data_IF_886705148792
#
_entry.id   IF_886705148792
#
_cell.length_a   1.000
_cell.length_b   1.000
_cell.length_c   1.000
_cell.angle_alpha   90.00
_cell.angle_beta   90.00
_cell.angle_gamma   90.00
#
_symmetry.space_group_name_H-M   'P 1'
#
loop_
_entity.id
_entity.type
_entity.pdbx_description
1 polymer ?
#
# COMPACT_ATOMS: atom_id res chain seq x y z
N UNK A 1 12.19 -20.81 29.01
CA UNK A 1 11.76 -19.76 28.37
C UNK A 1 10.49 -18.68 29.49
N UNK A 2 10.34 -17.64 29.28
CA UNK A 2 9.88 -16.40 29.67
C UNK A 2 8.76 -16.33 28.73
N UNK A 3 8.81 -16.06 27.49
CA UNK A 3 7.79 -15.63 26.58
C UNK A 3 9.06 -16.17 25.14
N UNK A 4 8.08 -15.78 23.87
CA UNK A 4 9.14 -15.78 22.85
C UNK A 4 7.92 -14.82 21.93
N UNK A 5 8.73 -13.77 20.85
CA UNK A 5 7.63 -13.84 19.79
C UNK A 5 8.33 -13.84 18.89
N UNK A 6 7.55 -14.11 18.07
CA UNK A 6 7.77 -14.69 16.26
C UNK A 6 7.33 -13.23 15.02
N UNK A 7 8.19 -12.85 14.58
CA UNK A 7 8.28 -11.93 13.59
C UNK A 7 8.82 -12.71 12.14
N UNK A 8 7.83 -11.87 11.16
CA UNK A 8 8.02 -12.13 10.05
C UNK A 8 8.14 -10.94 9.10
N UNK A 9 8.94 -10.34 8.30
CA UNK A 9 9.61 -9.13 8.15
C UNK A 9 8.81 -8.57 8.68
N UNK A 10 7.97 -7.38 8.55
CA UNK A 10 7.47 -5.83 9.27
C UNK A 10 6.47 -6.50 10.21
N UNK A 11 6.01 -7.89 9.92
CA UNK A 11 4.46 -8.20 10.93
C UNK A 11 5.16 -8.80 12.08
N UNK A 12 4.46 -7.98 13.20
CA UNK A 12 4.57 -9.32 14.42
C UNK A 12 3.58 -10.30 14.55
N UNK A 13 4.17 -11.58 13.98
CA UNK A 13 2.97 -13.11 13.80
C UNK A 13 2.08 -13.05 15.71
N UNK A 14 3.15 -13.54 16.60
CA UNK A 14 3.07 -13.99 17.66
C UNK A 14 4.19 -13.16 18.67
N UNK A 15 3.09 -12.98 19.42
CA UNK A 15 3.70 -12.65 21.11
C UNK A 15 3.16 -13.70 21.97
N UNK A 16 3.95 -14.02 22.68
CA UNK A 16 3.92 -15.10 23.75
C UNK A 16 4.06 -15.06 25.30
N UNK A 17 4.10 -15.01 26.65
CA UNK A 17 4.51 -14.48 27.13
C UNK A 17 3.62 -16.13 28.45
N UNK A 18 4.59 -16.53 29.31
CA UNK A 18 3.87 -17.73 30.21
C UNK A 18 2.82 -17.16 30.88
N UNK A 19 1.80 -17.33 31.43
CA UNK A 19 1.35 -17.09 32.28
C UNK A 19 1.49 -16.56 33.52
N UNK A 20 2.58 -17.03 34.24
CA UNK A 20 2.81 -16.86 35.18
C UNK A 20 3.98 -15.69 35.72
N UNK A 21 4.31 -15.22 33.66
CA UNK A 21 5.22 -14.13 33.99
C UNK A 21 4.54 -13.08 33.20
N UNK A 22 3.32 -13.17 33.20
CA UNK A 22 2.68 -12.14 32.52
C UNK A 22 2.81 -10.80 33.52
N UNK A 23 2.04 -9.43 33.03
CA UNK A 23 1.90 -8.42 33.77
C UNK A 23 3.26 -7.85 34.78
N UNK A 24 4.61 -8.51 34.48
CA UNK A 24 5.51 -8.11 35.01
C UNK A 24 6.43 -7.64 34.02
N UNK A 25 6.59 -6.30 32.63
CA UNK A 25 6.82 -6.09 31.63
C UNK A 25 7.55 -6.76 30.68
N UNK A 26 7.60 -8.27 30.98
CA UNK A 26 7.91 -9.03 29.98
C UNK A 26 7.33 -8.84 28.55
N UNK A 27 6.26 -8.87 28.27
CA UNK A 27 5.66 -8.37 27.03
C UNK A 27 6.36 -6.89 25.96
N UNK A 28 5.98 -6.07 27.08
CA UNK A 28 6.56 -4.78 26.86
C UNK A 28 8.46 -4.82 26.52
N UNK A 29 9.21 -5.82 26.95
CA UNK A 29 10.42 -6.10 26.82
C UNK A 29 10.90 -6.67 25.52
N UNK A 30 9.91 -7.92 25.86
CA UNK A 30 10.02 -8.59 24.30
C UNK A 30 9.58 -7.94 23.12
N UNK A 31 8.70 -7.07 22.89
CA UNK A 31 8.07 -6.37 22.05
C UNK A 31 8.85 -5.00 21.48
N UNK A 32 9.79 -4.32 22.65
CA UNK A 32 10.34 -3.20 22.14
C UNK A 32 11.80 -4.03 21.64
N UNK A 33 12.43 -5.30 22.23
CA UNK A 33 13.41 -5.69 21.32
C UNK A 33 12.77 -5.95 19.68
N UNK A 34 12.20 -6.67 19.52
CA UNK A 34 11.58 -6.93 18.16
C UNK A 34 11.46 -5.22 17.59
N UNK A 35 11.12 -4.44 18.14
CA UNK A 35 10.69 -3.13 17.44
C UNK A 35 12.18 -2.82 17.01
N UNK A 36 13.41 -2.74 17.91
CA UNK A 36 14.79 -2.07 17.80
C UNK A 36 15.55 -2.93 16.24
N UNK A 37 15.32 -4.50 16.32
CA UNK A 37 16.16 -5.20 15.39
C UNK A 37 15.09 -4.64 13.81
N UNK A 38 14.02 -4.54 14.26
CA UNK A 38 13.24 -4.80 12.96
C UNK A 38 13.40 -3.57 11.99
N UNK A 39 12.34 -3.35 10.51
CA UNK A 39 12.28 -2.71 9.69
C UNK A 39 11.87 -1.19 10.77
N UNK A 40 11.90 0.28 10.18
CA UNK A 40 11.36 1.40 10.50
C UNK A 40 9.72 1.43 10.76
N UNK A 41 9.02 0.31 10.63
CA UNK A 41 7.66 -0.41 10.81
C UNK A 41 7.15 -1.10 11.07
N UNK A 42 6.29 -1.59 12.21
CA UNK A 42 6.19 -2.72 12.75
C UNK A 42 4.15 -2.75 12.57
N UNK A 43 3.94 -3.93 12.04
CA UNK A 43 2.42 -3.77 12.39
C UNK A 43 2.14 -5.42 13.56
N UNK A 44 0.72 -5.40 13.87
CA UNK A 44 0.77 -6.66 14.66
C UNK A 44 -0.89 -6.15 14.27
N UNK A 45 -1.41 -7.84 14.77
CA UNK A 45 -2.79 -8.21 14.77
C UNK A 45 -3.25 -8.19 16.06
N UNK A 46 -4.34 -7.30 16.78
CA UNK A 46 -4.53 -7.99 18.46
C UNK A 46 -5.74 -8.96 18.10
N UNK A 47 -5.98 -9.66 18.41
CA UNK A 47 -6.78 -11.17 18.73
C UNK A 47 -8.16 -10.63 19.34
N UNK A 48 -8.07 -10.00 20.65
CA UNK A 48 -9.32 -9.33 21.14
C UNK A 48 -8.66 -8.00 21.97
N UNK A 49 -9.78 -7.41 22.11
CA UNK A 49 -9.19 -5.83 23.35
C UNK A 49 -8.44 -5.82 24.10
N UNK A 50 -7.60 -7.10 24.68
CA UNK A 50 -6.64 -6.67 26.29
C UNK A 50 -5.74 -6.70 25.29
N UNK A 51 -5.12 -7.71 23.92
CA UNK A 51 -3.94 -7.25 23.43
C UNK A 51 -3.84 -6.01 22.49
N UNK A 52 -5.62 -5.40 21.91
CA UNK A 52 -5.30 -3.88 21.51
C UNK A 52 -4.88 -3.09 22.59
N UNK A 53 -5.25 -2.97 23.87
CA UNK A 53 -4.83 -2.04 24.82
C UNK A 53 -3.43 -2.38 24.72
N UNK A 54 -2.82 -3.56 25.03
CA UNK A 54 -1.42 -4.32 25.08
C UNK A 54 0.03 -3.11 24.18
N UNK A 55 -0.49 -3.62 23.15
CA UNK A 55 0.03 -2.86 21.59
C UNK A 55 -0.15 -1.51 21.45
N UNK A 56 -1.20 -0.39 22.14
CA UNK A 56 -1.45 0.49 21.97
C UNK A 56 -0.36 1.27 23.46
N UNK A 57 -0.73 0.59 24.29
CA UNK A 57 0.56 0.98 25.58
C UNK A 57 2.18 0.55 25.01
N UNK A 58 2.49 -0.10 24.17
CA UNK A 58 3.67 -0.02 23.33
C UNK A 58 4.01 0.44 22.39
N UNK A 59 2.79 1.86 21.63
CA UNK A 59 3.07 2.94 21.20
C UNK A 59 2.76 2.36 19.38
N UNK A 60 1.94 1.27 19.52
CA UNK A 60 0.87 0.67 18.34
C UNK A 60 -0.49 1.52 18.28
N UNK A 61 -0.63 1.80 17.06
CA UNK A 61 -1.38 2.71 16.53
C UNK A 61 -2.25 2.22 15.29
N UNK A 62 -4.07 2.58 15.51
CA UNK A 62 -4.48 2.16 13.98
C UNK A 62 -6.03 2.23 14.55
N UNK A 63 -6.64 2.10 13.73
CA UNK A 63 -8.65 1.51 14.59
C UNK A 63 -8.29 -0.02 13.55
N UNK A 64 -9.60 -0.59 14.50
CA UNK A 64 -9.49 -2.42 14.38
C UNK A 64 -8.60 -2.97 15.30
N UNK A 65 -8.63 -4.30 14.41
CA UNK A 65 -7.60 -5.35 15.13
C UNK A 65 -6.16 -4.86 14.30
N UNK A 66 -5.90 -4.49 13.57
CA UNK A 66 -4.68 -4.19 12.58
C UNK A 66 -3.93 -2.84 13.52
N UNK A 67 -2.96 -2.81 13.73
CA UNK A 67 -2.60 -1.46 14.74
C UNK A 67 -0.66 -1.73 14.05
N UNK A 68 -0.11 -0.41 13.76
CA UNK A 68 0.78 -0.16 13.03
C UNK A 68 2.09 0.76 15.01
N UNK A 69 3.09 0.73 14.28
CA UNK A 69 4.29 1.04 15.27
C UNK A 69 5.53 1.89 14.23
N UNK A 70 5.91 3.04 14.01
CA UNK A 70 6.81 3.73 13.40
C UNK A 70 6.54 3.75 11.93
N UNK A 71 5.47 3.33 11.85
CA UNK A 71 4.96 3.57 10.32
C UNK A 71 4.25 4.74 10.14
N UNK A 72 3.96 5.58 9.18
CA UNK A 72 3.52 6.49 8.61
C UNK A 72 1.92 6.26 9.11
N UNK A 73 0.73 6.32 9.76
CA UNK A 73 -0.31 6.17 9.98
C UNK A 73 -1.37 6.65 8.61
N UNK A 74 -2.54 6.16 8.53
CA UNK A 74 -3.29 6.86 7.17
C UNK A 74 -3.32 7.73 7.37
N UNK A 75 -3.21 8.70 8.59
CA UNK A 75 -3.73 9.81 9.17
C UNK A 75 -2.65 10.78 8.64
N UNK A 76 -1.42 10.41 8.47
CA UNK A 76 -0.45 11.32 8.20
C UNK A 76 0.12 11.70 6.52
N UNK A 77 -0.75 10.92 5.89
CA UNK A 77 -0.66 11.32 4.30
C UNK A 77 -0.92 10.11 3.36
N UNK A 78 -1.54 10.27 1.98
CA UNK A 78 -1.94 9.85 1.39
C UNK A 78 -2.13 8.52 0.81
N UNK A 79 -0.44 8.08 0.90
CA UNK A 79 0.15 6.86 0.66
C UNK A 79 0.16 6.06 1.85
N UNK A 80 0.04 6.67 2.74
CA UNK A 80 -0.35 5.43 3.84
C UNK A 80 -1.73 5.25 4.19
N UNK A 81 -2.66 6.25 4.00
CA UNK A 81 -3.89 5.87 4.09
C UNK A 81 -4.02 4.55 2.62
N UNK A 82 -3.83 5.20 1.75
CA UNK A 82 -3.93 3.74 0.30
C UNK A 82 -3.47 2.22 1.08
N UNK A 83 -2.07 2.24 1.18
CA UNK A 83 -1.79 0.96 1.73
C UNK A 83 -2.11 0.66 2.93
N UNK A 84 -3.40 1.56 3.77
CA UNK A 84 -4.01 0.54 4.58
C UNK A 84 -5.24 -0.19 4.02
N UNK A 85 -5.91 0.92 3.51
CA UNK A 85 -7.17 0.35 2.22
C UNK A 85 -6.97 -0.33 1.92
N UNK A 86 -5.75 -0.83 1.27
CA UNK A 86 -5.38 -2.13 0.29
C UNK A 86 -4.78 -3.35 0.80
N UNK A 87 -4.84 -3.30 2.18
CA UNK A 87 -4.59 -3.93 3.00
C UNK A 87 -5.42 -4.99 3.66
N UNK A 88 -6.52 -3.92 4.36
CA UNK A 88 -7.82 -4.69 5.10
C UNK A 88 -8.53 -5.48 3.82
N UNK A 89 -8.36 -5.49 2.75
CA UNK A 89 -9.45 -5.82 1.18
C UNK A 89 -8.20 -6.43 0.38
N UNK A 90 -6.94 -6.76 0.55
CA UNK A 90 -6.30 -7.70 -0.32
C UNK A 90 -6.42 -8.81 0.52
N UNK A 91 -6.56 -9.81 -0.54
CA UNK A 91 -6.69 -11.68 -0.58
C UNK A 91 -5.69 -11.66 -0.71
N UNK A 92 -4.40 -12.75 0.33
CA UNK A 92 -3.12 -13.42 0.15
C UNK A 92 -3.28 -14.36 -1.05
N UNK A 93 -2.44 -14.53 -2.01
CA UNK A 93 -2.25 -15.43 -2.65
C UNK A 93 -3.28 -14.81 -4.41
N UNK A 94 -3.62 -13.84 -3.91
CA UNK A 94 -3.79 -12.51 -5.27
C UNK A 94 -2.81 -11.97 -6.18
N UNK A 95 -3.72 -11.66 -7.48
CA UNK A 95 -2.70 -10.37 -8.27
C UNK A 95 -3.37 -8.93 -7.87
N UNK A 96 -2.10 -8.53 -7.56
CA UNK A 96 -1.92 -6.76 -7.51
C UNK A 96 -1.22 -6.22 -8.59
N UNK A 97 -1.83 -4.87 -8.73
CA UNK A 97 -1.29 -4.13 -9.92
C UNK A 97 -0.89 -2.58 -9.27
N UNK A 98 0.24 -2.60 -9.27
CA UNK A 98 1.34 -0.72 -9.22
C UNK A 98 1.17 -0.31 -10.08
N UNK A 99 0.17 0.39 -10.55
CA UNK A 99 0.03 1.35 -12.60
C UNK A 99 1.12 2.58 -12.74
N UNK A 100 1.51 2.77 -11.54
CA UNK A 100 3.03 4.13 -11.44
C UNK A 100 3.68 3.42 -10.64
N UNK A 101 4.51 2.52 -11.03
CA UNK A 101 5.69 1.73 -10.37
C UNK A 101 6.76 3.14 -9.60
N UNK A 102 7.10 3.75 -10.37
CA UNK A 102 8.18 4.86 -9.83
C UNK A 102 9.43 4.15 -9.14
N UNK A 103 9.89 4.46 -8.32
CA UNK A 103 10.75 3.83 -7.54
C UNK A 103 10.39 2.19 -6.55
N UNK A 104 9.44 1.83 -7.05
CA UNK A 104 8.88 0.60 -6.29
C UNK A 104 8.72 0.48 -5.15
N UNK A 105 7.95 1.75 -4.34
CA UNK A 105 7.93 1.15 -2.75
C UNK A 105 6.57 0.62 -3.05
N UNK A 106 5.52 1.30 -3.66
CA UNK A 106 4.30 0.38 -3.74
C UNK A 106 4.17 -0.98 -4.47
N UNK A 107 4.67 -1.06 -4.94
CA UNK A 107 4.86 -2.35 -5.80
C UNK A 107 5.80 -3.52 -4.76
N UNK A 108 6.61 -2.98 -3.64
CA UNK A 108 7.06 -4.05 -2.62
C UNK A 108 6.15 -3.99 -1.76
N UNK A 109 5.27 -2.77 -1.37
CA UNK A 109 4.23 -2.89 -0.26
C UNK A 109 3.80 -4.20 -1.00
N UNK A 110 2.76 -4.07 -2.24
CA UNK A 110 2.18 -5.41 -3.12
C UNK A 110 2.61 -6.32 -2.51
N UNK A 111 3.70 -6.93 -2.66
CA UNK A 111 4.21 -8.00 -2.83
C UNK A 111 4.28 -8.48 -1.77
N UNK A 112 5.05 -7.97 -0.39
CA UNK A 112 4.37 -8.45 0.50
C UNK A 112 2.83 -8.26 1.48
N UNK A 113 2.05 -7.77 0.96
CA UNK A 113 0.92 -8.13 1.15
C UNK A 113 0.08 -9.17 0.78
N UNK A 114 0.42 -9.30 -0.82
CA UNK A 114 -0.10 -10.67 -1.33
C UNK A 114 0.49 -11.85 -0.83
N UNK A 115 1.70 -11.65 -0.42
CA UNK A 115 2.53 -12.55 0.40
C UNK A 115 3.35 -14.01 -0.81
N UNK A 116 3.78 -14.81 -0.59
CA UNK A 116 4.62 -15.37 -1.40
C UNK A 116 3.80 -16.56 -2.58
N UNK A 117 2.66 -16.40 -2.46
CA UNK A 117 1.71 -17.33 -3.18
C UNK A 117 0.73 -16.27 -4.28
N UNK A 118 1.32 -14.79 -3.82
CA UNK A 118 0.57 -14.20 -5.01
C UNK A 118 1.51 -13.61 -6.19
N UNK A 119 1.28 -12.73 -6.89
CA UNK A 119 1.58 -11.80 -7.79
C UNK A 119 1.73 -10.85 -7.90
N UNK A 120 2.49 -9.43 -8.46
CA UNK A 120 2.81 -8.08 -8.84
C UNK A 120 2.85 -7.87 -9.95
N UNK A 121 2.21 -7.11 -10.59
CA UNK A 121 2.71 -6.50 -11.94
C UNK A 121 3.02 -4.77 -11.60
N UNK A 122 3.53 -4.08 -11.58
CA UNK A 122 4.16 -3.15 -12.04
C UNK A 122 4.59 -2.28 -13.41
N UNK A 123 3.94 -1.46 -13.35
CA UNK A 123 3.83 -0.25 -14.75
C UNK A 123 4.49 0.99 -14.43
N UNK A 124 5.74 1.38 -15.39
CA UNK A 124 5.72 2.61 -15.43
C UNK A 124 6.14 3.34 -17.47
N UNK A 125 6.20 4.05 -17.68
CA UNK A 125 6.60 4.48 -18.80
C UNK A 125 7.86 5.03 -19.18
N UNK A 126 8.10 4.88 -18.09
CA UNK A 126 9.77 5.35 -18.01
C UNK A 126 10.60 4.14 -17.46
N UNK A 127 11.45 3.91 -18.50
CA UNK A 127 12.75 2.77 -18.59
C UNK A 127 13.55 2.42 -17.26
N UNK A 128 13.94 3.74 -16.80
CA UNK A 128 14.68 4.04 -15.87
C UNK A 128 14.12 3.51 -14.02
N UNK A 129 12.57 3.81 -14.04
CA UNK A 129 11.68 3.24 -12.76
C UNK A 129 11.57 2.11 -13.28
N UNK A 130 11.14 1.57 -14.25
CA UNK A 130 11.01 0.09 -14.00
C UNK A 130 12.45 -0.89 -13.77
N UNK A 131 13.53 0.00 -14.62
CA UNK A 131 15.04 -0.65 -13.67
C UNK A 131 15.01 -0.42 -11.99
N UNK A 132 14.94 0.52 -12.33
CA UNK A 132 14.98 0.63 -10.21
C UNK A 132 14.05 -0.20 -9.42
N UNK A 133 12.77 -0.41 -10.17
CA UNK A 133 11.88 -1.16 -9.20
C UNK A 133 12.35 -2.47 -9.87
N UNK A 134 12.57 -3.35 -10.15
CA UNK A 134 12.93 -4.41 -10.51
C UNK A 134 14.28 -4.87 -9.53
N UNK A 135 15.43 -4.14 -9.60
CA UNK A 135 16.41 -4.06 -8.90
C UNK A 135 16.25 -3.87 -7.42
N UNK A 136 15.00 -3.33 -7.06
CA UNK A 136 14.45 -3.06 -5.46
C UNK A 136 13.86 -4.43 -5.11
N UNK A 137 13.33 -4.81 -6.02
CA UNK A 137 12.47 -6.62 -5.99
C UNK A 137 13.33 -7.46 -5.81
N UNK A 138 14.46 -7.42 -6.73
CA UNK A 138 15.57 -8.45 -6.35
C UNK A 138 16.30 -8.27 -5.17
N UNK A 139 16.92 -7.04 -4.68
CA UNK A 139 17.66 -6.76 -3.58
C UNK A 139 16.44 -7.37 -2.37
N UNK A 140 15.36 -7.34 -2.24
CA UNK A 140 14.66 -7.20 -0.95
C UNK A 140 14.08 -8.94 -1.51
N UNK A 141 14.48 -10.05 -2.13
CA UNK A 141 13.98 -11.21 -2.24
C UNK A 141 13.00 -11.04 -2.95
N UNK A 142 12.20 -10.14 -3.63
CA UNK A 142 10.80 -10.26 -3.87
C UNK A 142 10.46 -10.63 -5.87
N UNK A 143 11.78 -10.97 -6.05
CA UNK A 143 11.63 -11.13 -8.05
C UNK A 143 10.56 -12.74 -8.15
N UNK A 144 10.42 -13.29 -7.47
CA UNK A 144 9.63 -14.44 -7.52
C UNK A 144 8.14 -14.09 -7.80
N UNK A 145 8.09 -13.24 -6.75
CA UNK A 145 6.05 -12.30 -6.34
C UNK A 145 6.10 -11.02 -7.72
N UNK A 146 6.68 -10.09 -7.22
CA UNK A 146 6.72 -8.87 -8.44
C UNK A 146 7.27 -8.44 -9.67
N UNK A 147 7.26 -8.18 -10.40
CA UNK A 147 7.72 -7.34 -11.94
C UNK A 147 7.23 -6.17 -12.23
N UNK A 148 8.38 -5.65 -12.88
CA UNK A 148 7.69 -4.30 -13.59
C UNK A 148 8.09 -3.96 -14.90
N UNK A 149 7.66 -3.78 -15.70
CA UNK A 149 7.69 -3.41 -16.77
C UNK A 149 7.42 -2.39 -17.83
N UNK A 150 7.58 -1.66 -18.65
CA UNK A 150 7.63 -0.46 -19.42
C UNK A 150 6.22 -0.18 -20.15
N UNK A 151 5.14 0.08 -19.92
CA UNK A 151 3.94 0.04 -20.40
C UNK A 151 3.47 1.39 -19.61
N UNK A 152 2.42 1.55 -20.81
CA UNK A 152 1.23 3.06 -20.11
C UNK A 152 0.26 1.97 -19.25
N UNK A 153 -0.11 2.95 -18.46
CA UNK A 153 -1.12 2.18 -17.48
C UNK A 153 -2.67 2.70 -18.44
N UNK A 154 -2.49 3.44 -19.79
CA UNK A 154 -3.81 3.49 -20.12
C UNK A 154 -3.90 2.17 -21.06
N UNK A 155 -3.18 1.24 -21.12
CA UNK A 155 -3.16 0.02 -21.56
C UNK A 155 -3.35 -1.26 -20.68
N UNK A 156 -4.27 -1.02 -19.36
CA UNK A 156 -4.33 -1.66 -18.60
C UNK A 156 -5.80 -2.55 -18.93
N UNK A 157 -6.40 -2.37 -19.77
CA UNK A 157 -7.39 -3.08 -20.72
C UNK A 157 -6.96 -4.58 -20.80
N UNK A 158 -5.70 -4.52 -21.51
CA UNK A 158 -5.34 -5.08 -22.58
C UNK A 158 -4.64 -6.49 -21.61
N UNK A 159 -4.06 -5.41 -20.53
CA UNK A 159 -3.12 -5.93 -19.60
C UNK A 159 -4.03 -7.04 -18.61
N UNK A 160 -4.91 -6.61 -18.00
CA UNK A 160 -5.91 -7.33 -17.76
C UNK A 160 -6.63 -9.04 -18.12
N UNK A 161 -6.64 -8.52 -19.86
CA UNK A 161 -7.28 -9.73 -20.07
C UNK A 161 -6.12 -10.78 -20.23
N UNK A 162 -4.70 -10.37 -20.44
CA UNK A 162 -3.58 -11.11 -20.61
C UNK A 162 -3.64 -12.05 -19.15
N UNK A 163 -3.36 -11.18 -18.22
CA UNK A 163 -2.69 -11.07 -17.00
C UNK A 163 -4.27 -11.71 -16.17
N UNK A 164 -5.29 -11.23 -16.01
CA UNK A 164 -6.56 -11.83 -15.21
C UNK A 164 -6.87 -10.74 -14.84
N UNK A 165 -7.85 -10.76 -13.64
CA UNK A 165 -8.69 -9.98 -12.70
C UNK A 165 -7.49 -9.56 -11.01
N UNK A 166 -7.24 -8.32 -11.36
CA UNK A 166 -6.57 -7.82 -9.95
C UNK A 166 -7.60 -7.76 -8.86
N UNK A 167 -7.04 -8.15 -7.60
CA UNK A 167 -7.51 -8.31 -6.63
C UNK A 167 -7.57 -6.51 -5.83
N UNK A 168 -6.23 -5.99 -6.20
CA UNK A 168 -5.68 -5.06 -5.43
C UNK A 168 -5.10 -3.57 -6.79
N UNK A 169 -5.92 -2.56 -7.11
CA UNK A 169 -4.79 -1.70 -8.15
C UNK A 169 -4.67 -0.51 -7.46
N UNK A 170 -3.06 0.13 -7.45
CA UNK A 170 -3.27 1.58 -7.00
C UNK A 170 -2.09 2.30 -7.81
N UNK A 171 -2.93 3.46 -8.15
CA UNK A 171 -2.27 4.39 -8.49
C UNK A 171 -1.39 5.99 -7.96
N UNK A 172 -0.35 5.97 -8.34
CA UNK A 172 -0.22 7.07 -7.47
C UNK A 172 0.41 8.26 -8.83
N UNK A 173 -0.50 9.37 -9.11
CA UNK A 173 -0.62 10.39 -9.91
C UNK A 173 0.26 11.08 -10.16
N UNK A 174 1.09 11.84 -10.74
CA UNK A 174 1.93 13.05 -10.96
C UNK A 174 2.89 12.73 -11.65
N UNK A 175 4.24 13.11 -11.19
CA UNK A 175 5.55 12.93 -11.63
C UNK A 175 6.76 12.05 -10.86
N UNK A 176 7.93 11.60 -11.27
CA UNK A 176 8.76 10.54 -10.63
C UNK A 176 9.25 11.27 -9.73
N UNK A 177 9.28 10.95 -8.42
CA UNK A 177 10.07 11.89 -7.29
C UNK A 177 11.63 11.94 -7.84
N UNK A 178 12.20 12.84 -8.03
CA UNK A 178 13.40 12.64 -8.71
C UNK A 178 13.69 12.48 -10.29
N UNK A 179 12.93 12.45 -10.80
CA UNK A 179 12.70 12.10 -12.26
C UNK A 179 12.48 13.52 -13.02
N UNK A 180 12.16 14.00 -14.27
CA UNK A 180 12.48 14.79 -15.47
C UNK A 180 10.88 15.45 -14.83
N UNK A 181 10.52 16.81 -14.17
CA UNK A 181 8.78 17.62 -14.23
C UNK A 181 8.44 17.52 -15.22
N UNK A 182 9.19 17.11 -16.30
CA UNK A 182 8.66 16.92 -18.17
C UNK A 182 6.97 15.90 -18.35
N UNK A 183 7.46 14.76 -17.60
CA UNK A 183 6.85 13.34 -17.65
C UNK A 183 6.23 13.43 -16.64
N UNK A 184 4.25 13.87 -16.70
CA UNK A 184 3.46 13.71 -16.00
C UNK A 184 2.69 13.05 -16.32
N UNK A 185 1.58 12.50 -15.46
CA UNK A 185 0.30 11.79 -15.72
C UNK A 185 -0.64 12.42 -16.56
N UNK A 186 -1.72 12.33 -17.33
CA UNK A 186 -2.60 13.17 -17.78
C UNK A 186 -3.80 12.77 -17.51
N UNK A 187 -5.11 13.34 -17.57
CA UNK A 187 -6.39 12.89 -17.12
C UNK A 187 -6.88 11.71 -18.58
N UNK A 188 -6.16 11.89 -19.79
CA UNK A 188 -6.28 11.35 -20.61
C UNK A 188 -5.78 10.06 -20.96
N UNK A 189 -4.90 9.54 -20.05
CA UNK A 189 -4.09 8.03 -19.70
C UNK A 189 -4.88 7.90 -18.29
N UNK A 190 -5.25 8.24 -17.21
CA UNK A 190 -4.91 8.23 -16.36
C UNK A 190 -6.57 7.56 -16.32
N UNK A 191 -7.84 8.59 -17.06
CA UNK A 191 -9.41 7.57 -16.75
C UNK A 191 -9.28 6.32 -17.37
N UNK A 192 -8.85 6.54 -18.68
CA UNK A 192 -9.71 5.36 -19.13
C UNK A 192 -8.69 3.72 -18.62
N UNK A 193 -7.60 3.99 -17.71
CA UNK A 193 -6.94 3.19 -16.49
C UNK A 193 -7.56 3.12 -15.21
N UNK A 194 -8.31 3.94 -14.79
CA UNK A 194 -8.96 4.06 -14.16
C UNK A 194 -10.42 3.47 -14.01
N UNK A 195 -11.01 3.60 -15.00
CA UNK A 195 -12.42 2.33 -15.25
C UNK A 195 -11.96 1.60 -16.17
N UNK A 196 -10.64 0.94 -16.63
CA UNK A 196 -10.56 -0.50 -17.18
C UNK A 196 -9.71 -1.37 -15.68
N UNK A 197 -9.13 -0.76 -14.64
CA UNK A 197 -8.85 -0.95 -13.15
C UNK A 197 -10.43 -1.43 -12.76
N UNK A 198 -11.02 -0.48 -12.57
CA UNK A 198 -12.31 -0.74 -11.84
C UNK A 198 -13.46 -1.87 -12.40
N UNK A 199 -13.37 -1.57 -14.04
CA UNK A 199 -13.89 -2.96 -14.16
C UNK A 199 -13.53 -4.28 -14.10
N UNK A 200 -12.16 -4.54 -14.21
CA UNK A 200 -11.41 -5.49 -13.90
C UNK A 200 -11.52 -5.94 -12.77
N UNK A 201 -11.30 -5.04 -11.75
CA UNK A 201 -11.23 -5.41 -10.20
C UNK A 201 -11.85 -6.57 -9.80
N UNK A 202 -11.66 -7.99 -8.56
CA UNK A 202 -12.47 -8.52 -8.13
C UNK A 202 -13.40 -7.90 -7.30
N UNK A 203 -14.66 -8.47 -7.17
CA UNK A 203 -15.87 -7.66 -5.68
C UNK A 203 -15.12 -8.21 -4.79
N UNK A 204 -15.00 -7.20 -3.95
CA UNK A 204 -14.50 -6.95 -2.57
C UNK A 204 -12.87 -6.43 -2.58
N UNK A 205 -12.25 -6.27 -3.77
CA UNK A 205 -10.95 -5.94 -4.11
C UNK A 205 -11.13 -4.31 -4.05
N UNK A 206 -9.52 -3.64 -4.13
CA UNK A 206 -9.25 -2.21 -3.66
C UNK A 206 -8.83 -1.68 -4.64
N UNK A 207 -9.37 -0.80 -5.40
CA UNK A 207 -8.74 0.15 -6.29
C UNK A 207 -8.50 1.61 -5.59
N UNK A 208 -7.07 2.32 -5.28
CA UNK A 208 -6.57 3.51 -4.65
C UNK A 208 -5.94 4.29 -5.21
N UNK A 209 -5.90 5.55 -5.57
CA UNK A 209 -5.89 6.76 -6.47
C UNK A 209 -5.22 7.38 -5.59
N UNK A 210 -4.07 8.19 -5.52
CA UNK A 210 -3.05 9.16 -5.10
C UNK A 210 -2.87 10.18 -5.65
N UNK A 211 -3.85 11.32 -6.11
CA UNK A 211 -3.69 12.43 -7.02
C UNK A 211 -3.09 13.40 -6.76
N UNK A 212 -2.23 14.36 -6.77
CA UNK A 212 -1.09 15.29 -6.10
C UNK A 212 -1.53 16.64 -6.75
N UNK A 213 -2.15 17.78 -6.33
CA UNK A 213 -2.35 18.94 -7.13
C UNK A 213 -1.14 19.80 -7.30
N UNK A 214 0.18 19.29 -7.33
CA UNK A 214 1.08 20.54 -7.66
C UNK A 214 1.08 20.71 -8.84
N UNK A 215 0.85 22.43 -9.02
CA UNK A 215 0.77 22.95 -10.27
C UNK A 215 -0.83 22.89 -10.94
N UNK A 216 -0.81 23.37 -11.93
CA UNK A 216 -1.67 23.46 -12.94
C UNK A 216 -2.06 21.89 -13.48
N UNK A 217 -0.92 21.37 -14.12
CA UNK A 217 -1.61 20.02 -14.35
C UNK A 217 -1.74 18.96 -13.47
N UNK A 218 -1.56 18.75 -12.16
CA UNK A 218 -1.88 17.72 -10.96
C UNK A 218 -3.17 18.46 -10.32
N UNK A 219 -3.46 19.42 -10.74
CA UNK A 219 -4.90 20.34 -10.27
C UNK A 219 -6.06 19.71 -11.37
N UNK A 220 -5.79 19.98 -12.37
CA UNK A 220 -6.52 19.33 -13.27
C UNK A 220 -6.78 17.95 -13.45
N UNK A 221 -5.90 16.93 -13.25
CA UNK A 221 -5.94 15.39 -13.11
C UNK A 221 -6.34 14.90 -11.84
N UNK A 222 -6.84 15.83 -10.62
CA UNK A 222 -7.07 15.27 -9.26
C UNK A 222 -8.30 15.53 -9.68
N UNK A 223 -9.01 16.84 -9.85
CA UNK A 223 -10.13 17.63 -10.03
C UNK A 223 -11.26 16.62 -11.41
N UNK A 224 -10.75 15.87 -12.20
CA UNK A 224 -11.07 14.74 -13.75
C UNK A 224 -11.02 13.24 -12.51
N UNK A 225 -10.49 12.95 -11.90
CA UNK A 225 -10.03 11.56 -11.05
C UNK A 225 -11.64 11.70 -9.78
N UNK A 226 -11.60 13.16 -9.52
CA UNK A 226 -12.81 13.65 -8.37
C UNK A 226 -14.14 13.48 -9.49
N UNK A 227 -14.24 13.84 -10.17
CA UNK A 227 -15.31 13.92 -11.16
C UNK A 227 -15.72 12.45 -11.69
N UNK A 228 -14.92 11.94 -11.45
CA UNK A 228 -14.86 10.01 -12.06
C UNK A 228 -15.10 9.26 -10.71
N UNK A 229 -14.87 9.78 -10.00
CA UNK A 229 -15.15 9.30 -8.41
C UNK A 229 -16.76 9.02 -7.77
N UNK A 230 -17.01 10.47 -8.49
CA UNK A 230 -17.78 10.98 -7.82
C UNK A 230 -19.05 10.33 -8.67
N UNK A 231 -19.24 10.36 -9.94
CA UNK A 231 -19.82 9.17 -10.98
C UNK A 231 -20.05 7.91 -10.38
N UNK A 232 -18.98 7.27 -10.24
CA UNK A 232 -19.14 5.78 -9.34
C UNK A 232 -19.54 6.00 -8.32
N UNK A 233 -19.54 6.63 -7.60
CA UNK A 233 -20.64 7.13 -6.12
C UNK A 233 -22.04 7.03 -6.31
N UNK A 234 -22.36 8.39 -7.69
CA UNK A 234 -23.23 8.02 -8.30
C UNK A 234 -24.68 6.66 -8.61
N UNK A 235 -23.60 5.93 -9.19
CA UNK A 235 -23.98 4.48 -9.58
C UNK A 235 -23.58 3.37 -8.70
N UNK A 236 -23.88 3.89 -6.88
CA UNK A 236 -24.14 2.68 -6.03
C UNK A 236 -22.67 2.27 -5.62
N UNK A 237 -21.61 2.87 -5.71
CA UNK A 237 -20.13 2.44 -5.32
C UNK A 237 -20.00 2.94 -4.20
N UNK A 238 -18.98 2.37 -3.69
CA UNK A 238 -18.30 2.44 -2.32
C UNK A 238 -17.29 3.62 -2.50
N UNK A 239 -16.97 4.60 -2.56
CA UNK A 239 -16.16 5.51 -2.86
C UNK A 239 -15.97 6.40 -1.26
N UNK A 240 -14.62 6.71 -0.83
CA UNK A 240 -14.06 7.28 0.19
C UNK A 240 -13.11 8.50 -1.01
N UNK A 241 -13.30 9.19 -0.17
CA UNK A 241 -12.41 10.81 -0.37
C UNK A 241 -11.51 11.33 0.59
N UNK A 242 -10.13 11.50 1.08
CA UNK A 242 -9.64 12.37 1.96
C UNK A 242 -8.74 13.23 1.13
N UNK A 243 -8.67 14.10 1.80
CA UNK A 243 -8.56 15.69 1.29
C UNK A 243 -6.91 15.12 2.57
N UNK A 244 -5.47 15.44 2.20
CA UNK A 244 -4.53 15.96 2.86
C UNK A 244 -4.14 17.32 2.39
N UNK A 245 -3.69 17.90 3.67
CA UNK A 245 -2.74 19.53 3.49
C UNK A 245 -1.77 19.18 3.21
N UNK A 246 -0.54 19.80 2.86
CA UNK A 246 0.39 19.89 2.91
C UNK A 246 0.73 21.58 3.95
N UNK A 247 0.90 21.23 4.97
CA UNK A 247 1.24 22.64 5.74
C UNK A 247 2.31 23.05 4.82
N UNK A 248 2.36 24.12 3.72
CA UNK A 248 3.43 24.46 3.81
C UNK A 248 4.24 25.80 4.78
N UNK A 249 5.35 25.00 5.32
CA UNK A 249 6.59 25.10 6.01
C UNK A 249 6.73 25.01 7.15
N UNK A 250 7.72 23.61 7.30
CA UNK A 250 8.64 23.92 8.33
C UNK A 250 9.94 22.90 7.87
#
# INVERSE_FOLDING_TARGET
>A
AIGAALREGAWVQRLYIVPEWRRRGYGTFLLRRVCRVGPRGLWARAENGAAQAFLRQCGFQGAGPVLCRGVRTAADNAVACAHAFVRAHLVPGGFAVDATAGNGHDTVFLCHAVGPQGRVLALDIQQKAVDATNMRLQKMGLAQIGRAIKADHAGLADIFEKEGRPCAVMFNLGYLPGGSHAVFTTPQHSLPALDAAWRALLPGGALTVCAYSGGMQGTAERDAVLAWAGALRGQGCKVAVHLFRHEAGQ
#
